data_IF_420975819389
#
_entry.id   IF_420975819389
#
_cell.length_a   1.000
_cell.length_b   1.000
_cell.length_c   1.000
_cell.angle_alpha   90.00
_cell.angle_beta   90.00
_cell.angle_gamma   90.00
#
_symmetry.space_group_name_H-M   'P 1'
#
loop_
_entity.id
_entity.type
_entity.pdbx_description
1 polymer ?
#
# COMPACT_ATOMS: atom_id res chain seq x y z
N UNK A 1 -2.74 29.70 0.41
CA UNK A 1 -1.32 29.05 0.10
C UNK A 1 -1.12 27.43 -0.21
N UNK A 2 -1.02 26.81 -1.47
CA UNK A 2 -1.35 25.63 -1.78
C UNK A 2 -0.26 24.85 -1.22
N UNK A 3 -1.56 23.65 -1.17
CA UNK A 3 -1.22 22.57 0.29
C UNK A 3 -1.68 21.18 -0.73
N UNK A 4 -0.97 20.50 -0.80
CA UNK A 4 -1.06 19.04 -1.14
C UNK A 4 -0.78 17.81 -0.57
N UNK A 5 -2.09 16.91 -0.13
CA UNK A 5 -1.97 16.32 0.59
C UNK A 5 -1.78 14.54 -0.28
N UNK A 6 -0.99 14.08 0.48
CA UNK A 6 -0.71 12.90 -0.37
C UNK A 6 -0.96 11.31 0.54
N UNK A 7 -1.76 10.36 -0.37
CA UNK A 7 -1.82 9.21 0.31
C UNK A 7 -1.02 7.80 -0.24
N UNK A 8 0.00 7.77 0.61
CA UNK A 8 1.49 7.07 0.74
C UNK A 8 1.26 5.65 0.57
N UNK A 9 2.67 5.16 1.05
CA UNK A 9 2.32 3.69 1.38
C UNK A 9 2.90 2.58 -0.16
N UNK A 10 4.03 3.83 -1.06
CA UNK A 10 4.73 2.96 -2.26
C UNK A 10 5.83 3.85 -2.07
N UNK A 11 6.79 3.38 -2.85
CA UNK A 11 8.11 4.16 -3.27
C UNK A 11 7.70 5.16 -4.12
N UNK A 12 6.68 5.35 -4.56
CA UNK A 12 6.05 6.82 -5.61
C UNK A 12 5.70 7.69 -4.62
N UNK A 13 4.81 7.17 -3.37
CA UNK A 13 4.33 7.85 -2.53
C UNK A 13 5.82 9.09 -1.84
N UNK A 14 6.60 7.94 -1.52
CA UNK A 14 7.62 8.26 -0.94
C UNK A 14 8.63 9.52 -1.77
N UNK A 15 8.66 8.90 -2.90
CA UNK A 15 9.64 10.12 -3.90
C UNK A 15 8.97 11.40 -4.31
N UNK A 16 7.26 11.69 -3.99
CA UNK A 16 6.40 12.57 -4.53
C UNK A 16 6.67 13.44 -2.97
N UNK A 17 6.74 12.78 -1.62
CA UNK A 17 6.88 13.27 -0.20
C UNK A 17 8.47 14.01 -0.20
N UNK A 18 9.36 12.96 -1.04
CA UNK A 18 10.80 13.80 -0.86
C UNK A 18 10.56 14.91 -1.92
N UNK A 19 10.55 14.64 -2.98
CA UNK A 19 10.20 15.76 -4.39
C UNK A 19 9.48 17.72 -2.99
N UNK A 20 8.38 16.99 -2.74
CA UNK A 20 7.60 18.09 -1.86
C UNK A 20 8.54 18.72 -0.38
N UNK A 21 9.22 17.95 0.02
CA UNK A 21 10.55 17.98 0.89
C UNK A 21 11.84 18.96 -0.01
N UNK A 22 12.28 18.78 -0.86
CA UNK A 22 13.31 19.18 -1.25
C UNK A 22 12.79 20.48 -1.64
N UNK A 23 11.92 20.28 -2.53
CA UNK A 23 10.95 22.47 -2.96
C UNK A 23 10.17 22.81 -2.11
N UNK A 24 10.49 22.59 -0.78
CA UNK A 24 9.81 22.87 0.38
C UNK A 24 8.44 23.62 -0.02
N UNK A 25 7.63 22.48 -1.00
CA UNK A 25 5.80 22.71 -0.99
C UNK A 25 5.36 21.89 0.62
N UNK A 26 4.40 23.13 0.55
CA UNK A 26 3.29 22.66 2.08
C UNK A 26 2.57 21.42 1.55
N UNK A 27 2.86 20.44 2.36
CA UNK A 27 2.36 18.89 1.65
C UNK A 27 1.65 18.22 3.50
N UNK A 28 0.56 17.77 3.04
CA UNK A 28 0.53 16.14 4.35
C UNK A 28 0.81 14.94 3.98
N UNK A 29 1.62 14.19 4.33
CA UNK A 29 1.27 12.83 3.95
C UNK A 29 0.75 11.66 4.96
N UNK A 30 -0.10 10.92 4.28
CA UNK A 30 -0.85 10.08 4.56
C UNK A 30 -0.29 8.95 4.47
N UNK A 31 -0.17 7.73 5.65
CA UNK A 31 0.61 6.97 5.28
C UNK A 31 -0.84 5.61 6.45
N UNK A 32 -0.59 4.49 6.23
CA UNK A 32 -1.01 3.25 7.03
C UNK A 32 -0.18 3.00 8.15
N UNK A 33 0.69 2.36 8.26
CA UNK A 33 1.27 1.67 9.15
C UNK A 33 2.51 3.02 10.25
N UNK A 34 2.82 2.06 10.87
CA UNK A 34 3.97 2.98 11.67
C UNK A 34 5.59 3.11 11.00
N UNK A 35 5.76 1.88 10.27
CA UNK A 35 7.15 1.91 9.27
C UNK A 35 6.82 2.83 8.18
N UNK A 36 5.48 2.66 7.52
CA UNK A 36 5.56 4.38 6.66
C UNK A 36 5.71 5.79 7.07
N UNK A 37 5.36 5.81 8.47
CA UNK A 37 5.88 6.88 9.14
C UNK A 37 7.00 7.27 9.58
N UNK A 38 8.33 5.98 9.55
CA UNK A 38 9.34 5.99 10.20
C UNK A 38 10.91 6.56 8.79
N UNK A 39 10.08 5.51 7.93
CA UNK A 39 10.29 5.77 6.14
C UNK A 39 10.47 7.52 6.16
N UNK A 40 9.66 8.03 6.23
CA UNK A 40 9.25 9.53 6.31
C UNK A 40 10.15 10.33 7.11
N UNK A 41 10.38 9.99 8.41
CA UNK A 41 10.71 10.34 9.54
C UNK A 41 12.12 11.67 9.48
N UNK A 42 12.63 11.75 8.26
CA UNK A 42 13.41 12.83 7.95
C UNK A 42 12.92 14.37 7.12
N UNK A 43 11.75 13.87 6.61
CA UNK A 43 11.51 14.54 5.98
C UNK A 43 10.19 15.77 7.03
N UNK A 44 11.07 16.47 7.26
CA UNK A 44 10.58 17.35 8.77
C UNK A 44 9.86 18.55 8.22
N UNK A 45 10.00 18.72 7.19
CA UNK A 45 8.60 20.15 6.07
C UNK A 45 7.48 19.35 6.12
N UNK A 46 7.48 18.42 6.19
CA UNK A 46 5.92 17.76 5.87
C UNK A 46 5.37 17.27 6.87
N UNK A 47 3.84 18.00 7.05
CA UNK A 47 3.01 16.76 8.01
C UNK A 47 2.30 15.40 7.92
N UNK A 48 3.11 14.72 8.68
CA UNK A 48 2.86 12.95 8.50
C UNK A 48 1.78 12.58 9.30
N UNK A 49 0.91 12.02 8.54
CA UNK A 49 -0.25 11.50 9.54
C UNK A 49 -0.65 10.30 9.25
N UNK A 50 -0.84 9.12 10.54
CA UNK A 50 -0.59 7.79 10.67
C UNK A 50 -2.21 6.95 10.74
N UNK A 51 -1.83 6.20 10.32
CA UNK A 51 -2.92 5.08 10.33
C UNK A 51 -4.17 5.49 9.03
N UNK A 52 -4.86 4.47 8.61
CA UNK A 52 -6.14 4.19 7.37
C UNK A 52 -7.15 5.34 7.88
N UNK A 53 -7.42 5.75 6.74
CA UNK A 53 -8.33 6.93 6.96
C UNK A 53 -10.22 6.34 5.80
N UNK A 54 -11.33 6.58 6.72
CA UNK A 54 -12.20 5.76 6.03
C UNK A 54 -12.81 7.34 5.31
N UNK A 55 -14.46 7.11 4.04
CA UNK A 55 -14.52 8.31 3.51
C UNK A 55 -14.86 9.30 4.53
N UNK A 56 -15.42 9.17 5.97
CA UNK A 56 -15.78 10.46 6.58
C UNK A 56 -14.60 11.04 7.10
N UNK A 57 -13.55 10.64 7.56
CA UNK A 57 -12.74 11.22 7.96
C UNK A 57 -11.72 12.07 7.07
N UNK A 58 -11.95 10.88 5.43
CA UNK A 58 -10.75 11.87 4.16
C UNK A 58 -11.90 13.34 3.82
N UNK A 59 -13.15 13.43 4.14
CA UNK A 59 -13.93 14.66 3.86
C UNK A 59 -13.44 15.55 4.81
N UNK A 60 -13.36 14.85 6.27
CA UNK A 60 -13.60 15.74 7.13
C UNK A 60 -12.03 16.16 7.10
N UNK A 61 -11.08 15.99 6.67
CA UNK A 61 -9.50 16.17 6.46
C UNK A 61 -9.48 17.44 5.36
N UNK A 62 -10.34 17.22 4.36
CA UNK A 62 -9.98 17.75 3.08
C UNK A 62 -11.21 19.48 3.50
N UNK A 63 -12.20 19.47 3.97
CA UNK A 63 -13.04 20.27 4.19
C UNK A 63 -12.00 21.36 5.25
N UNK A 64 -11.54 20.61 6.62
CA UNK A 64 -10.96 21.31 8.05
C UNK A 64 -9.52 21.81 6.99
N UNK A 65 -8.72 21.57 6.41
CA UNK A 65 -7.71 21.67 5.90
C UNK A 65 -7.55 22.42 4.63
N UNK A 66 -8.74 22.27 4.21
CA UNK A 66 -8.48 23.08 2.55
C UNK A 66 -7.42 22.50 1.56
N UNK A 67 -6.77 21.62 1.66
CA UNK A 67 -6.12 21.37 0.14
C UNK A 67 -6.56 21.49 -1.41
N UNK A 68 -5.45 21.96 -1.81
CA UNK A 68 -5.79 22.15 -3.08
C UNK A 68 -5.98 20.95 -4.05
N UNK A 69 -4.77 19.99 -3.74
CA UNK A 69 -4.91 18.48 -4.77
C UNK A 69 -4.94 17.61 -3.61
N UNK A 70 -5.20 16.49 -4.06
CA UNK A 70 -4.72 14.89 -3.55
C UNK A 70 -4.13 14.39 -4.77
N UNK A 71 -2.71 13.52 -4.01
CA UNK A 71 -2.47 12.72 -4.76
C UNK A 71 -2.38 11.44 -4.35
N UNK A 72 -2.92 10.20 -4.80
CA UNK A 72 -3.37 9.37 -4.38
C UNK A 72 -2.02 8.21 -5.05
N UNK A 73 -1.11 7.91 -4.33
CA UNK A 73 0.05 6.65 -4.55
C UNK A 73 -0.08 5.46 -3.56
N UNK A 74 -1.41 5.38 -3.33
CA UNK A 74 -1.99 4.08 -2.58
C UNK A 74 -1.43 2.65 -3.90
N UNK A 75 -0.87 1.60 -2.74
CA UNK A 75 -0.86 0.78 -3.70
C UNK A 75 -2.08 0.12 -4.44
N UNK A 76 -2.08 -0.61 -5.65
CA UNK A 76 -2.76 -0.98 -7.14
C UNK A 76 -3.66 -1.72 -6.31
N UNK A 77 -3.62 -2.46 -5.49
CA UNK A 77 -4.53 -3.31 -4.65
C UNK A 77 -5.11 -2.77 -3.63
N UNK A 78 -4.95 -1.85 -3.64
CA UNK A 78 -5.88 -0.78 -2.42
C UNK A 78 -7.45 0.08 -2.93
N UNK A 79 -7.91 -0.98 -3.70
CA UNK A 79 -9.23 -0.69 -4.84
C UNK A 79 -10.01 0.33 -3.72
N UNK A 80 -10.22 -0.30 -1.96
CA UNK A 80 -11.25 0.94 -1.82
C UNK A 80 -10.64 2.11 -1.17
N UNK A 81 -9.46 1.86 -0.76
CA UNK A 81 -8.75 3.16 -0.34
C UNK A 81 -9.21 4.20 -1.39
N UNK A 82 -8.48 3.82 -3.06
CA UNK A 82 -8.74 4.93 -4.17
C UNK A 82 -9.89 5.54 -3.95
N UNK A 83 -10.79 4.29 -4.09
CA UNK A 83 -12.35 4.75 -4.17
C UNK A 83 -13.09 6.20 -3.43
N UNK A 84 -12.61 5.31 -1.81
CA UNK A 84 -13.09 6.46 -0.82
C UNK A 84 -12.07 8.26 -0.60
N UNK A 85 -11.24 7.95 -1.44
CA UNK A 85 -10.23 8.88 -1.43
C UNK A 85 -10.70 9.86 -2.82
N UNK A 86 -10.99 8.82 -3.98
CA UNK A 86 -11.44 9.50 -5.03
C UNK A 86 -13.03 10.34 -4.72
N UNK A 87 -13.48 9.51 -3.95
CA UNK A 87 -14.80 10.09 -3.49
C UNK A 87 -15.23 11.38 -2.89
N UNK A 88 -14.19 11.37 -1.66
CA UNK A 88 -14.43 12.44 -0.83
C UNK A 88 -14.26 13.62 -1.62
N UNK A 89 -12.43 13.84 -2.24
CA UNK A 89 -12.24 14.49 -3.07
C UNK A 89 -13.51 14.72 -3.95
N UNK A 90 -14.21 14.25 -5.12
CA UNK A 90 -15.13 15.13 -5.58
C UNK A 90 -16.40 15.40 -4.75
N UNK A 91 -17.05 15.13 -3.45
CA UNK A 91 -17.66 15.67 -2.80
C UNK A 91 -17.48 17.08 -1.87
N UNK A 92 -15.86 17.66 -2.04
CA UNK A 92 -15.29 18.69 -1.44
C UNK A 92 -14.71 19.20 -2.23
N UNK A 93 -15.20 19.43 -3.70
CA UNK A 93 -14.46 19.49 -4.95
C UNK A 93 -12.99 20.23 -5.05
N UNK A 94 -12.27 19.09 -4.14
CA UNK A 94 -10.61 19.15 -4.45
C UNK A 94 -9.91 18.21 -5.32
N UNK A 95 -9.08 19.02 -5.85
CA UNK A 95 -8.02 18.16 -7.33
C UNK A 95 -7.84 16.75 -6.48
N UNK A 96 -8.38 15.77 -7.71
CA UNK A 96 -7.65 14.30 -7.39
C UNK A 96 -7.04 14.15 -8.56
N UNK A 97 -5.79 13.48 -8.48
CA UNK A 97 -4.85 12.80 -9.05
C UNK A 97 -4.16 11.16 -9.02
N UNK A 98 -4.37 10.06 -9.44
CA UNK A 98 -4.22 8.85 -9.17
C UNK A 98 -2.33 8.55 -9.63
N UNK A 99 -1.40 8.26 -8.90
CA UNK A 99 0.05 8.43 -9.11
C UNK A 99 -0.59 7.04 -10.11
N UNK A 100 0.03 6.06 -11.07
CA UNK A 100 0.26 4.82 -11.80
C UNK A 100 1.42 4.98 -12.02
N UNK A 101 2.14 3.45 -11.55
CA UNK A 101 3.24 3.54 -12.01
C UNK A 101 3.25 2.28 -13.59
N UNK A 102 4.22 2.99 -14.57
CA UNK A 102 4.07 2.27 -15.54
C UNK A 102 4.10 0.38 -15.53
N UNK A 103 3.28 0.00 -15.50
CA UNK A 103 3.54 -1.53 -15.76
C UNK A 103 4.84 -2.14 -16.99
N UNK A 104 5.49 -2.12 -16.90
CA UNK A 104 6.16 -3.52 -17.49
C UNK A 104 5.52 -4.45 -17.79
N UNK A 105 5.16 -4.49 -19.12
CA UNK A 105 4.73 -5.59 -19.59
C UNK A 105 5.79 -6.87 -19.57
N UNK A 106 6.31 -7.58 -18.45
CA UNK A 106 7.06 -8.34 -18.69
C UNK A 106 6.37 -9.73 -19.15
N UNK A 107 7.24 -10.35 -20.47
CA UNK A 107 6.57 -11.41 -20.88
C UNK A 107 7.17 -12.52 -20.56
N UNK A 108 7.04 -13.06 -19.31
CA UNK A 108 7.37 -13.93 -18.87
C UNK A 108 6.89 -15.52 -19.23
N UNK A 109 7.44 -16.26 -19.96
CA UNK A 109 7.11 -17.67 -20.82
C UNK A 109 6.66 -18.61 -19.47
N UNK A 110 7.21 -17.95 -18.42
CA UNK A 110 7.13 -19.51 -17.23
C UNK A 110 6.26 -18.73 -15.96
N UNK A 111 5.31 -17.92 -16.37
CA UNK A 111 4.55 -17.51 -15.26
C UNK A 111 2.83 -18.28 -15.80
N UNK A 112 2.60 -18.70 -14.66
CA UNK A 112 1.12 -19.36 -13.98
C UNK A 112 0.24 -17.96 -13.68
N UNK A 113 -0.55 -17.88 -14.18
CA UNK A 113 -1.68 -17.34 -13.49
C UNK A 113 -2.88 -18.07 -13.04
N UNK A 114 -3.65 -17.73 -11.95
CA UNK A 114 -4.25 -18.23 -11.10
C UNK A 114 -5.64 -17.52 -10.52
N UNK A 115 -6.76 -18.03 -10.69
CA UNK A 115 -7.96 -17.60 -10.38
C UNK A 115 -7.92 -16.97 -8.55
N UNK A 116 -7.72 -17.63 -8.05
CA UNK A 116 -6.98 -17.66 -6.37
C UNK A 116 -6.11 -17.98 -5.72
N UNK A 117 -6.00 -17.61 -4.51
CA UNK A 117 -4.95 -17.81 -3.51
C UNK A 117 -4.42 -19.25 -3.26
N UNK A 118 -5.95 -20.17 -3.12
CA UNK A 118 -6.51 -21.49 -3.05
C UNK A 118 -5.61 -22.31 -4.22
N UNK A 119 -5.90 -22.10 -5.45
CA UNK A 119 -6.02 -22.98 -6.77
C UNK A 119 -4.40 -22.54 -6.83
N UNK A 120 -3.55 -21.34 -6.31
CA UNK A 120 -1.99 -21.58 -6.59
C UNK A 120 -1.30 -22.44 -4.98
N UNK A 121 -2.14 -22.12 -4.57
CA UNK A 121 -1.41 -23.29 -3.51
C UNK A 121 -1.69 -24.83 -3.64
N UNK A 122 -2.65 -24.99 -4.47
CA UNK A 122 -2.74 -26.57 -4.54
C UNK A 122 -2.13 -26.43 -5.81
N UNK A 123 -1.53 -25.97 -6.76
CA UNK A 123 -0.31 -26.35 -7.66
C UNK A 123 0.90 -25.90 -6.70
N UNK A 124 1.50 -25.37 -6.23
CA UNK A 124 2.17 -25.01 -4.96
C UNK A 124 3.16 -26.24 -4.41
N UNK A 125 1.46 -27.17 -4.00
CA UNK A 125 1.38 -28.33 -3.12
C UNK A 125 2.34 -29.80 -4.02
N UNK A 126 2.27 -29.29 -5.44
CA UNK A 126 2.78 -30.59 -6.02
C UNK A 126 3.83 -30.30 -6.53
N UNK A 127 4.56 -28.66 -6.25
CA UNK A 127 5.83 -28.63 -6.89
C UNK A 127 6.86 -29.08 -5.65
N UNK A 128 8.46 -29.72 -6.13
CA UNK A 128 9.38 -29.70 -5.13
C UNK A 128 9.95 -28.69 -4.79
N UNK A 129 10.73 -28.55 -3.29
CA UNK A 129 11.63 -27.80 -2.09
C UNK A 129 10.73 -26.22 -2.02
N UNK A 130 11.59 -25.54 -1.98
CA UNK A 130 10.82 -24.10 -0.90
C UNK A 130 10.16 -23.25 -1.66
N UNK A 131 9.54 -23.14 -1.22
CA UNK A 131 8.03 -21.97 -1.95
C UNK A 131 8.05 -20.66 -0.94
N UNK A 132 8.43 -19.55 -2.00
CA UNK A 132 8.26 -18.43 -1.16
C UNK A 132 6.96 -16.77 -1.68
N UNK A 133 6.64 -17.21 -0.44
CA UNK A 133 5.39 -15.59 -0.34
C UNK A 133 4.95 -14.72 -0.29
N UNK A 134 4.79 -14.23 -1.37
CA UNK A 134 5.18 -13.02 -1.43
C UNK A 134 3.51 -11.70 -1.51
N UNK A 135 2.76 -12.53 -1.29
CA UNK A 135 0.97 -12.07 -1.29
C UNK A 135 0.82 -11.20 0.26
N UNK A 136 1.86 -10.94 0.77
CA UNK A 136 1.63 -10.38 2.33
C UNK A 136 0.75 -11.54 2.87
N UNK A 137 0.22 -10.97 4.11
CA UNK A 137 0.05 -11.69 5.56
C UNK A 137 -1.52 -12.03 5.47
N UNK A 138 -2.36 -11.58 4.60
CA UNK A 138 -3.84 -11.84 4.94
C UNK A 138 -4.31 -12.95 4.25
N UNK A 139 -3.73 -13.34 3.54
CA UNK A 139 -3.84 -15.23 3.05
C UNK A 139 -2.99 -15.82 3.74
N UNK A 140 -2.40 -15.71 4.37
CA UNK A 140 -1.78 -16.98 4.68
C UNK A 140 -1.75 -17.90 5.32
N UNK A 141 -3.38 -18.34 5.63
CA UNK A 141 -3.87 -19.33 6.47
C UNK A 141 -4.20 -20.31 5.19
N UNK A 142 -3.77 -19.83 4.05
CA UNK A 142 -4.39 -20.66 2.70
C UNK A 142 -3.28 -21.45 2.15
N UNK A 143 -2.26 -21.22 2.51
CA UNK A 143 -0.93 -22.31 2.34
C UNK A 143 -0.86 -23.20 3.34
N UNK A 144 -1.47 -23.28 4.49
CA UNK A 144 -1.09 -24.12 5.39
C UNK A 144 -1.73 -25.58 5.00
N UNK A 145 -2.70 -25.40 4.29
CA UNK A 145 -2.74 -27.00 2.98
C UNK A 145 -1.67 -27.67 2.59
N UNK A 146 -0.80 -26.64 2.25
CA UNK A 146 0.55 -27.37 1.93
C UNK A 146 1.89 -28.41 2.62
N UNK A 147 2.13 -29.23 2.01
CA UNK A 147 2.66 -30.86 2.85
C UNK A 147 4.02 -30.28 3.58
N UNK A 148 4.12 -30.11 4.52
CA UNK A 148 5.48 -29.45 5.25
C UNK A 148 5.43 -28.17 5.35
N UNK A 149 4.19 -27.41 5.38
CA UNK A 149 4.52 -25.88 4.91
C UNK A 149 5.28 -25.02 5.83
N UNK A 150 5.72 -25.25 7.46
CA UNK A 150 6.47 -25.25 8.29
C UNK A 150 7.81 -25.04 7.84
N UNK A 151 8.15 -25.93 6.88
CA UNK A 151 9.84 -26.13 6.48
C UNK A 151 9.89 -25.58 5.20
N UNK A 152 8.51 -25.77 3.92
CA UNK A 152 8.72 -25.52 2.59
C UNK A 152 8.43 -23.99 2.22
N UNK A 153 7.81 -23.35 3.32
CA UNK A 153 7.30 -21.76 2.88
C UNK A 153 7.97 -21.08 3.35
N UNK A 154 8.97 -20.14 2.52
CA UNK A 154 9.72 -18.66 3.22
C UNK A 154 8.59 -17.47 2.76
N UNK A 155 8.03 -17.26 3.99
CA UNK A 155 7.15 -15.69 3.86
C UNK A 155 7.86 -14.69 4.10
N UNK A 156 7.20 -13.65 2.73
CA UNK A 156 7.87 -12.56 2.70
C UNK A 156 6.66 -10.90 3.41
N UNK A 157 6.36 -10.77 4.35
CA UNK A 157 5.78 -9.99 5.07
C UNK A 157 6.00 -8.04 5.31
N UNK A 158 5.40 -7.27 5.81
CA UNK A 158 5.86 -6.08 6.37
C UNK A 158 6.13 -6.80 7.82
N UNK A 159 7.13 -5.87 8.66
CA UNK A 159 7.62 -6.34 10.02
C UNK A 159 6.42 -5.85 10.93
N UNK A 160 5.42 -5.90 10.79
CA UNK A 160 4.57 -5.86 11.77
C UNK A 160 4.36 -7.60 13.13
N UNK A 161 4.62 -6.78 14.47
CA UNK A 161 4.64 -8.04 15.39
C UNK A 161 3.58 -8.41 15.23
N UNK A 162 2.12 -7.87 15.33
CA UNK A 162 0.91 -8.98 15.22
C UNK A 162 0.75 -9.69 13.89
N UNK A 163 1.82 -9.53 12.72
CA UNK A 163 1.48 -10.35 11.70
C UNK A 163 2.56 -11.56 11.47
N UNK A 164 3.95 -10.93 12.55
CA UNK A 164 5.07 -12.31 12.94
C UNK A 164 4.48 -13.21 13.76
N UNK A 165 3.64 -12.71 14.91
CA UNK A 165 3.12 -13.81 16.05
C UNK A 165 1.95 -14.38 15.46
N UNK A 166 1.58 -14.47 14.31
CA UNK A 166 0.37 -14.92 13.56
C UNK A 166 0.74 -15.93 12.87
N UNK A 167 2.27 -15.72 12.43
CA UNK A 167 2.72 -17.02 11.22
C UNK A 167 3.54 -18.06 12.15
N UNK A 168 3.65 -17.84 13.31
CA UNK A 168 4.33 -18.66 14.30
C UNK A 168 2.90 -19.65 14.78
#
# INVERSE_FOLDING_TARGET
MFRILIFGGTTEGRELADFCHSNRIPAAVCVTTGFGKELLSSFNTLKIITGKKDYSQIVNMLEKEKYSAVLDATHPFAEKATENIKKACKDTDTQFFRVIRDSEKIDYNDVKYFDSIGSAAEYAEKESGNILITTGSKNLAEYTGIRNFSERLVVRVLPDSRIINSCI
#
